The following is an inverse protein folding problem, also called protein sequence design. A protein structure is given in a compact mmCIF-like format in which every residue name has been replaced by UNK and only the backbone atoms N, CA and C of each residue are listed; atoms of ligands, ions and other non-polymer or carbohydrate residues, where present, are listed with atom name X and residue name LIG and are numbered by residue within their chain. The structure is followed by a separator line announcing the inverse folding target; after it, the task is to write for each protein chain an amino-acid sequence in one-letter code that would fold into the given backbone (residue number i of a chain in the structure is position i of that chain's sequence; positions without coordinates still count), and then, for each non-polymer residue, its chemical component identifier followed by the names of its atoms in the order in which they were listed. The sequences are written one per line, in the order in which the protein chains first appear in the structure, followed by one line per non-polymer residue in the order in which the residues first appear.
data_IF_642919705167
#
_entry.id   IF_642919705167
#
_cell.length_a   1.000
_cell.length_b   1.000
_cell.length_c   1.000
_cell.angle_alpha   90.00
_cell.angle_beta   90.00
_cell.angle_gamma   90.00
#
_symmetry.space_group_name_H-M   'P 1'
#
loop_
_entity.id
_entity.type
_entity.pdbx_description
1 polymer ?
#
# COMPACT_ATOMS: atom_id res chain seq x y z
N UNK A 1 -38.90 -0.88 4.33
CA UNK A 1 -37.88 0.02 3.85
C UNK A 1 -37.45 0.95 5.15
N UNK A 2 -36.16 0.81 5.71
CA UNK A 2 -35.64 1.83 6.68
C UNK A 2 -34.55 2.66 6.02
N UNK A 3 -34.96 3.81 6.09
CA UNK A 3 -33.70 4.55 5.36
C UNK A 3 -32.57 4.75 5.77
N UNK A 4 -31.58 4.68 4.94
CA UNK A 4 -30.45 5.27 5.98
C UNK A 4 -30.15 6.68 6.10
N UNK A 5 -29.69 7.15 6.71
CA UNK A 5 -28.97 8.57 7.22
C UNK A 5 -28.02 8.94 6.25
N UNK A 6 -27.96 9.98 5.13
CA UNK A 6 -27.56 10.56 4.36
C UNK A 6 -26.36 11.39 5.00
N UNK A 7 -24.95 10.97 4.73
CA UNK A 7 -23.76 12.06 5.70
C UNK A 7 -23.16 13.00 4.56
N UNK A 8 -23.46 13.35 4.63
CA UNK A 8 -22.88 15.28 3.88
C UNK A 8 -21.50 15.27 4.33
N UNK A 9 -20.74 15.04 2.93
CA UNK A 9 -18.98 15.05 2.98
C UNK A 9 -18.28 16.46 3.43
N UNK A 10 -19.64 17.65 4.28
CA UNK A 10 -18.89 18.47 4.97
C UNK A 10 -19.34 18.63 6.05
N UNK A 11 -18.46 18.53 7.70
CA UNK A 11 -19.04 18.86 8.56
C UNK A 11 -20.67 19.08 9.26
N UNK A 12 -21.10 18.23 8.83
CA UNK A 12 -22.06 17.78 9.30
C UNK A 12 -22.92 17.06 10.33
N UNK A 13 -22.84 17.67 11.71
CA UNK A 13 -23.81 16.72 12.88
C UNK A 13 -25.03 16.02 12.02
N UNK A 14 -24.71 14.65 12.27
CA UNK A 14 -25.61 13.36 12.42
C UNK A 14 -27.11 13.66 12.89
N UNK A 15 -28.12 14.62 11.94
CA UNK A 15 -29.88 14.64 12.16
C UNK A 15 -29.86 13.40 11.96
N UNK A 16 -30.59 12.45 13.27
CA UNK A 16 -30.88 11.14 13.16
C UNK A 16 -31.33 12.46 15.19
N UNK A 17 -32.14 12.85 15.40
CA UNK A 17 -32.54 12.88 15.99
C UNK A 17 -34.08 12.18 16.57
N UNK A 18 -34.00 11.07 17.45
CA UNK A 18 -35.48 10.65 18.14
C UNK A 18 -36.08 10.38 17.33
N UNK A 19 -35.72 9.05 17.02
CA UNK A 19 -36.89 7.87 17.21
C UNK A 19 -35.81 6.22 17.85
N UNK A 20 -35.55 6.29 18.90
CA UNK A 20 -35.15 5.09 19.58
C UNK A 20 -34.47 3.83 18.90
N UNK A 21 -33.38 4.21 19.05
CA UNK A 21 -32.26 3.29 18.92
C UNK A 21 -32.25 2.53 20.27
N UNK A 22 -33.23 1.47 20.22
CA UNK A 22 -33.22 1.15 21.78
C UNK A 22 -32.17 0.16 21.94
N UNK A 23 -31.35 -0.05 21.28
CA UNK A 23 -30.51 -0.64 21.33
C UNK A 23 -28.97 -0.34 20.76
N UNK A 24 -28.38 0.52 21.58
CA UNK A 24 -26.76 1.05 21.08
C UNK A 24 -25.59 0.35 20.64
N UNK A 25 -26.13 -1.05 21.26
CA UNK A 25 -25.03 -2.17 21.27
C UNK A 25 -25.06 -3.00 19.65
N UNK A 26 -26.21 -3.03 19.39
CA UNK A 26 -26.64 -3.61 17.86
C UNK A 26 -25.75 -2.50 16.50
N UNK A 27 -25.29 -1.36 16.74
CA UNK A 27 -25.05 -0.27 16.33
C UNK A 27 -23.77 -0.34 15.64
N UNK A 28 -23.54 -0.41 14.29
CA UNK A 28 -22.45 -0.50 13.09
C UNK A 28 -22.75 0.85 13.31
N UNK A 29 -21.45 1.07 13.01
CA UNK A 29 -20.51 2.53 12.11
C UNK A 29 -19.56 2.06 11.03
N UNK A 30 -19.95 2.10 9.79
CA UNK A 30 -18.97 2.18 8.54
C UNK A 30 -18.48 2.99 8.15
N UNK A 31 -17.57 3.31 8.03
CA UNK A 31 -16.27 4.30 7.35
C UNK A 31 -15.76 3.79 6.42
N UNK A 32 -15.54 4.45 4.94
CA UNK A 32 -14.77 4.53 4.33
C UNK A 32 -13.73 5.31 4.63
N UNK A 33 -12.23 4.80 4.13
CA UNK A 33 -11.46 5.57 4.23
C UNK A 33 -10.86 6.24 2.72
N UNK A 34 -9.83 7.60 2.68
CA UNK A 34 -9.66 8.28 3.45
C UNK A 34 -10.49 9.02 4.30
N UNK A 35 -10.75 9.09 5.59
CA UNK A 35 -11.98 10.25 6.61
C UNK A 35 -11.16 11.01 7.06
N UNK A 36 -10.26 11.08 7.41
CA UNK A 36 -8.99 12.31 7.94
C UNK A 36 -8.08 12.93 6.75
N UNK A 37 -7.58 14.17 6.81
CA UNK A 37 -6.99 15.13 6.16
C UNK A 37 -5.13 14.87 6.59
N UNK A 38 -5.09 14.88 7.95
CA UNK A 38 -4.02 14.72 8.70
C UNK A 38 -4.49 14.05 10.09
N UNK A 39 -3.16 13.90 10.75
CA UNK A 39 -3.27 13.21 12.11
C UNK A 39 -3.98 13.94 12.98
N UNK A 40 -4.31 15.54 12.92
CA UNK A 40 -4.73 16.31 13.59
C UNK A 40 -6.51 16.24 13.75
N UNK A 41 -7.26 15.85 12.33
CA UNK A 41 -8.42 15.98 11.45
C UNK A 41 -8.76 14.32 11.85
N UNK A 42 -8.00 13.15 11.60
CA UNK A 42 -8.33 11.94 12.61
C UNK A 42 -8.92 11.71 13.87
N UNK A 43 -8.01 12.36 14.40
CA UNK A 43 -7.82 12.06 16.19
C UNK A 43 -9.32 12.85 16.29
N UNK A 44 -9.65 13.88 15.52
CA UNK A 44 -10.88 14.92 16.08
C UNK A 44 -12.12 13.93 15.90
N UNK A 45 -12.06 13.17 14.53
CA UNK A 45 -12.90 12.23 13.97
C UNK A 45 -13.20 10.93 15.26
N UNK A 46 -11.65 10.91 15.34
CA UNK A 46 -11.80 9.58 16.48
C UNK A 46 -12.73 9.27 17.52
N UNK A 47 -12.25 11.15 18.26
CA UNK A 47 -13.35 10.96 19.15
C UNK A 47 -14.41 11.54 19.16
N UNK A 48 -14.81 12.11 18.04
CA UNK A 48 -16.34 12.47 17.99
C UNK A 48 -17.37 10.78 17.92
N UNK A 49 -16.92 10.18 16.87
CA UNK A 49 -17.46 8.64 17.11
C UNK A 49 -16.86 7.69 18.10
N UNK A 50 -16.11 7.74 18.76
CA UNK A 50 -16.23 6.92 19.89
C UNK A 50 -16.64 7.82 21.17
N UNK A 51 -17.14 8.87 21.04
CA UNK A 51 -18.43 9.38 22.14
C UNK A 51 -19.81 8.85 21.48
N UNK A 52 -20.05 8.51 20.40
CA UNK A 52 -21.25 7.67 20.03
C UNK A 52 -21.26 6.25 20.17
N UNK A 53 -20.02 5.45 20.25
CA UNK A 53 -20.05 3.79 20.34
C UNK A 53 -18.60 3.72 20.73
N UNK A 54 -18.45 2.33 20.89
CA UNK A 54 -16.67 1.78 21.16
C UNK A 54 -16.04 1.25 19.96
N UNK A 55 -15.07 1.21 20.41
CA UNK A 55 -14.64 0.70 18.86
C UNK A 55 -14.62 -0.65 18.36
N UNK A 56 -14.89 -1.67 18.79
CA UNK A 56 -15.52 -2.91 18.21
C UNK A 56 -16.79 -2.81 17.13
N UNK A 57 -17.78 -1.79 17.45
CA UNK A 57 -18.67 -1.34 16.61
C UNK A 57 -18.23 -0.16 15.06
N UNK A 58 -16.77 0.32 15.30
CA UNK A 58 -16.61 1.32 14.18
C UNK A 58 -15.48 -0.03 13.26
N UNK A 59 -16.02 0.10 11.86
CA UNK A 59 -15.46 -0.53 10.88
C UNK A 59 -15.01 0.26 10.06
N UNK A 60 -13.51 0.62 10.22
CA UNK A 60 -13.20 1.70 9.28
C UNK A 60 -12.63 0.93 7.88
N UNK A 61 -13.33 0.65 7.05
CA UNK A 61 -12.79 -0.29 5.30
C UNK A 61 -11.98 0.70 4.81
N UNK A 62 -10.51 -0.31 4.26
CA UNK A 62 -9.96 -0.12 3.19
C UNK A 62 -9.99 -1.33 2.71
N UNK A 63 -10.70 -1.40 1.09
CA UNK A 63 -10.61 -2.33 0.18
C UNK A 63 -9.52 -3.01 0.06
N UNK A 64 -8.07 -2.68 0.09
CA UNK A 64 -7.47 -3.49 0.10
C UNK A 64 -7.37 -4.57 1.17
N UNK A 65 -7.67 -4.43 2.22
CA UNK A 65 -8.15 -5.32 3.18
C UNK A 65 -9.04 -6.58 2.87
N UNK A 66 -10.00 -6.28 2.21
CA UNK A 66 -11.01 -7.33 1.78
C UNK A 66 -10.43 -8.49 0.71
N UNK A 67 -9.22 -8.06 -0.62
CA UNK A 67 -8.58 -8.89 -1.07
C UNK A 67 -8.03 -9.96 -0.56
N UNK A 68 -8.86 -11.38 -0.95
CA UNK A 68 -8.09 -12.57 -0.80
C UNK A 68 -6.21 -12.48 -0.57
N UNK A 69 -5.83 -11.94 -1.79
CA UNK A 69 -4.17 -12.29 -1.84
C UNK A 69 -3.60 -11.07 -1.00
N UNK A 70 -4.15 -10.21 -0.22
CA UNK A 70 -3.54 -9.32 0.48
C UNK A 70 -3.25 -10.31 1.99
N UNK A 71 -4.74 -11.17 2.06
CA UNK A 71 -4.86 -12.06 2.95
C UNK A 71 -4.28 -13.19 3.02
N UNK A 72 -3.45 -13.50 1.91
CA UNK A 72 -2.77 -14.54 1.24
C UNK A 72 -1.29 -14.60 2.00
N UNK A 73 -1.02 -13.26 2.07
CA UNK A 73 0.50 -12.40 2.82
C UNK A 73 0.21 -13.59 4.58
N UNK A 74 -0.62 -13.12 4.96
CA UNK A 74 -0.72 -13.62 5.92
C UNK A 74 -0.68 -16.04 6.19
N UNK A 75 -1.29 -16.45 4.69
CA UNK A 75 -1.48 -17.67 5.07
C UNK A 75 -0.22 -18.19 4.34
N UNK A 76 0.71 -17.53 2.94
CA UNK A 76 2.58 -17.61 2.80
C UNK A 76 2.95 -17.75 4.18
N UNK A 77 3.08 -16.70 5.16
CA UNK A 77 3.84 -16.75 6.22
C UNK A 77 3.71 -17.58 7.39
N UNK A 78 2.36 -17.82 7.78
CA UNK A 78 2.34 -18.28 8.97
C UNK A 78 1.58 -19.89 9.00
N UNK A 79 1.28 -20.37 7.93
CA UNK A 79 0.53 -21.69 7.49
C UNK A 79 1.91 -22.85 6.95
N UNK A 80 3.30 -21.73 6.75
CA UNK A 80 4.70 -22.70 5.70
C UNK A 80 5.97 -22.34 6.79
N UNK A 81 6.64 -23.44 7.01
CA UNK A 81 7.68 -23.54 7.72
C UNK A 81 8.75 -22.88 7.10
N UNK A 82 8.70 -22.83 5.74
CA UNK A 82 10.00 -22.56 4.92
C UNK A 82 9.94 -20.54 4.86
N UNK A 83 8.73 -19.97 5.00
CA UNK A 83 8.91 -18.45 4.49
C UNK A 83 9.26 -17.91 6.11
N UNK A 84 8.48 -18.46 7.39
CA UNK A 84 8.67 -16.91 8.32
C UNK A 84 9.67 -16.94 9.03
N UNK A 85 10.95 -18.19 9.05
CA UNK A 85 12.10 -18.22 9.58
C UNK A 85 13.20 -16.94 8.69
N UNK A 86 12.89 -16.90 7.32
CA UNK A 86 13.52 -16.35 7.12
C UNK A 86 12.91 -14.79 6.37
N UNK A 87 11.95 -14.63 7.20
CA UNK A 87 10.78 -13.36 7.08
C UNK A 87 11.25 -12.28 7.93
N UNK A 88 13.03 -11.82 7.91
CA UNK A 88 13.34 -10.69 8.60
C UNK A 88 14.99 -10.42 7.82
N UNK A 89 15.41 -9.20 8.56
CA UNK A 89 16.02 -8.45 8.12
C UNK A 89 17.60 -9.63 7.87
N UNK A 90 17.64 -10.65 8.26
CA UNK A 90 18.80 -11.62 8.36
C UNK A 90 19.18 -12.00 6.78
N UNK A 91 17.38 -12.15 5.90
CA UNK A 91 17.50 -12.98 4.77
C UNK A 91 16.99 -12.14 3.76
N UNK A 92 16.33 -10.72 4.10
CA UNK A 92 15.86 -9.92 3.40
C UNK A 92 16.54 -8.56 3.30
N UNK A 93 17.44 -7.97 2.09
CA UNK A 93 17.78 -6.76 1.70
C UNK A 93 16.97 -5.95 1.45
N UNK A 94 15.83 -5.99 0.45
CA UNK A 94 14.59 -5.00 0.52
C UNK A 94 13.26 -5.38 0.32
N UNK A 95 12.04 -4.68 0.27
CA UNK A 95 11.31 -4.64 -0.08
C UNK A 95 10.25 -3.67 -0.43
N UNK A 96 10.05 -4.02 -1.98
CA UNK A 96 9.22 -2.84 -2.60
C UNK A 96 7.41 -3.09 -2.76
N UNK A 97 7.10 -2.20 -2.42
CA UNK A 97 5.73 -2.37 -2.44
C UNK A 97 4.98 -1.60 -3.38
N UNK A 98 4.15 -1.63 -4.54
CA UNK A 98 3.81 -0.93 -5.34
C UNK A 98 2.10 -1.18 -5.60
N UNK A 99 1.74 -0.27 -6.13
CA UNK A 99 0.42 -0.14 -6.39
C UNK A 99 0.14 0.97 -7.50
N UNK A 100 0.28 0.31 -8.97
CA UNK A 100 0.32 1.30 -10.12
C UNK A 100 -1.13 1.16 -10.95
N UNK A 101 -1.84 2.14 -11.56
CA UNK A 101 -2.93 2.29 -12.18
C UNK A 101 -2.28 2.78 -12.98
N UNK A 102 -3.64 2.53 -14.69
CA UNK A 102 -3.55 3.04 -15.65
C UNK A 102 -4.36 3.86 -16.25
N UNK A 103 -5.24 4.05 -15.27
CA UNK A 103 -6.24 5.29 -15.43
C UNK A 103 -5.66 6.17 -14.62
N UNK A 104 -6.30 7.87 -15.23
CA UNK A 104 -6.02 9.05 -14.90
C UNK A 104 -7.24 8.97 -13.63
N UNK A 105 -7.44 10.03 -13.12
CA UNK A 105 -8.49 10.52 -12.74
C UNK A 105 -9.72 10.81 -12.73
N UNK A 106 -10.28 10.62 -13.99
CA UNK A 106 -11.25 10.87 -14.98
C UNK A 106 -12.51 11.84 -13.77
N UNK A 107 -13.88 11.64 -13.40
CA UNK A 107 -14.71 11.75 -12.71
C UNK A 107 -14.38 12.59 -11.47
N UNK A 108 -13.42 11.89 -11.17
CA UNK A 108 -12.98 12.29 -9.72
C UNK A 108 -11.41 13.28 -9.23
N UNK A 109 -11.58 13.98 -10.59
CA UNK A 109 -10.81 15.36 -10.39
C UNK A 109 -11.25 16.17 -8.76
N UNK A 110 -12.12 16.92 -8.46
CA UNK A 110 -12.51 17.17 -7.19
C UNK A 110 -12.26 16.93 -5.87
N UNK A 111 -12.31 15.32 -5.71
CA UNK A 111 -11.97 14.41 -4.90
C UNK A 111 -10.25 14.76 -4.85
N UNK A 112 -9.55 14.31 -5.45
CA UNK A 112 -8.07 14.01 -6.19
C UNK A 112 -7.54 15.45 -6.18
N UNK A 113 -8.05 16.38 -6.17
CA UNK A 113 -7.63 17.83 -6.29
C UNK A 113 -6.85 18.35 -4.55
N UNK A 114 -7.81 17.48 -3.33
CA UNK A 114 -7.88 17.76 -2.09
C UNK A 114 -7.11 16.27 -1.69
N UNK A 115 -6.79 15.33 -1.88
CA UNK A 115 -6.43 14.20 -1.79
C UNK A 115 -4.84 13.73 -2.04
N UNK A 116 -4.62 13.92 -3.45
CA UNK A 116 -3.13 13.24 -3.94
C UNK A 116 -3.15 11.95 -3.82
N UNK A 117 -2.27 11.38 -4.31
CA UNK A 117 -1.79 9.86 -3.90
C UNK A 117 -1.39 10.06 -2.73
N UNK A 118 -0.80 10.38 -1.66
CA UNK A 118 -0.45 10.35 -0.73
C UNK A 118 -1.49 10.32 0.26
N UNK A 119 -2.40 10.67 0.27
CA UNK A 119 -3.78 10.58 0.77
C UNK A 119 -4.56 9.54 0.78
N UNK A 120 -4.77 9.58 -0.66
CA UNK A 120 -5.92 8.38 -0.82
C UNK A 120 -5.07 6.74 -1.07
N UNK A 121 -3.93 7.21 -1.74
CA UNK A 121 -2.78 5.62 -1.85
C UNK A 121 -2.10 5.54 -0.55
N UNK A 122 -0.99 6.05 -0.18
CA UNK A 122 -0.19 5.73 0.66
C UNK A 122 -0.83 5.49 2.07
N UNK A 123 -0.99 6.64 2.34
CA UNK A 123 -1.37 6.30 4.20
C UNK A 123 -2.47 5.59 4.16
N UNK A 124 -3.36 4.67 3.41
CA UNK A 124 -4.14 4.22 3.62
C UNK A 124 -3.81 2.56 2.86
N UNK A 125 -3.89 2.05 2.19
CA UNK A 125 -3.72 0.91 0.60
C UNK A 125 -2.47 0.93 1.05
N UNK A 126 -1.23 1.33 0.66
CA UNK A 126 0.03 0.85 1.15
C UNK A 126 0.64 0.74 2.11
N UNK A 127 0.04 1.54 3.11
CA UNK A 127 0.41 1.18 5.16
C UNK A 127 0.05 -0.15 4.99
N UNK A 128 -1.25 -0.31 4.49
CA UNK A 128 -2.13 -1.89 5.07
C UNK A 128 -1.30 -3.03 4.24
N UNK A 129 -0.88 -2.84 3.46
CA UNK A 129 -0.15 -3.73 2.53
C UNK A 129 1.61 -3.62 3.61
N UNK A 130 2.03 -2.84 4.03
CA UNK A 130 3.46 -2.54 4.58
C UNK A 130 2.97 -3.67 5.94
N UNK A 131 2.31 -2.68 6.84
CA UNK A 131 1.96 -3.20 7.78
C UNK A 131 1.56 -5.19 7.82
N UNK A 132 0.52 -5.92 6.85
CA UNK A 132 0.42 -7.00 6.99
C UNK A 132 1.98 -7.73 6.53
N UNK A 133 3.00 -7.31 6.03
CA UNK A 133 3.96 -7.69 5.21
C UNK A 133 5.04 -7.75 6.49
N UNK A 134 4.96 -6.85 6.94
CA UNK A 134 6.12 -6.46 8.03
C UNK A 134 5.78 -6.54 9.40
N UNK A 135 4.43 -7.53 10.05
CA UNK A 135 3.83 -7.56 11.34
C UNK A 135 4.48 -9.21 11.56
N UNK A 136 4.48 -9.39 12.73
CA UNK A 136 4.82 -10.29 13.46
C UNK A 136 3.65 -11.24 13.61
N UNK A 137 4.53 -12.59 13.36
CA UNK A 137 2.94 -13.52 14.02
C UNK A 137 2.61 -13.48 15.03
N UNK A 138 1.30 -13.27 14.82
CA UNK A 138 0.18 -12.85 15.78
C UNK A 138 -0.17 -14.45 16.77
N UNK A 139 0.03 -13.98 18.10
CA UNK A 139 0.00 -15.12 19.18
C UNK A 139 -1.30 -15.92 19.31
N UNK A 140 -2.45 -15.23 18.30
CA UNK A 140 -3.36 -16.36 18.06
C UNK A 140 -4.32 -15.58 16.95
N UNK A 141 -4.87 -16.37 15.94
CA UNK A 141 -5.48 -15.86 14.99
C UNK A 141 -6.90 -15.45 15.64
N UNK A 142 -6.59 -14.08 15.94
CA UNK A 142 -7.79 -13.08 16.48
C UNK A 142 -7.79 -11.64 15.57
N UNK A 143 -9.14 -11.38 15.56
CA UNK A 143 -8.99 -9.84 14.88
C UNK A 143 -7.94 -8.90 15.97
N UNK A 144 -7.97 -8.92 17.35
CA UNK A 144 -7.36 -7.84 18.76
C UNK A 144 -5.83 -8.03 17.93
N UNK A 145 -5.60 -9.47 18.35
CA UNK A 145 -4.07 -9.65 18.14
C UNK A 145 -3.38 -9.17 16.11
N UNK A 146 -4.40 -9.48 15.72
CA UNK A 146 -4.03 -8.98 14.04
C UNK A 146 -3.61 -7.30 14.25
N UNK A 147 -4.19 -7.14 14.40
CA UNK A 147 -4.84 -5.56 14.39
C UNK A 147 -3.64 -4.73 16.03
N UNK A 148 -3.48 -6.02 16.59
CA UNK A 148 -2.34 -4.89 17.20
C UNK A 148 -0.46 -5.30 16.76
N UNK A 149 -0.21 -6.44 15.84
CA UNK A 149 1.03 -6.57 15.46
C UNK A 149 1.12 -5.78 14.52
N UNK A 150 -0.10 -5.45 13.39
CA UNK A 150 -0.06 -4.13 12.70
C UNK A 150 0.04 -2.88 12.80
N UNK A 151 -0.51 -2.59 13.77
CA UNK A 151 -0.44 -1.71 14.66
C UNK A 151 1.22 -1.02 15.21
N UNK A 152 1.64 -1.58 15.70
CA UNK A 152 3.59 -2.16 16.12
C UNK A 152 4.16 -1.70 14.89
N UNK A 153 3.70 -2.53 13.91
CA UNK A 153 4.69 -1.95 12.53
C UNK A 153 4.94 -0.47 12.40
N UNK A 154 3.63 0.02 12.27
CA UNK A 154 3.56 1.36 11.88
C UNK A 154 3.61 2.42 13.17
N UNK A 155 4.25 2.00 14.45
CA UNK A 155 4.35 2.54 15.59
C UNK A 155 5.91 2.95 15.28
N UNK A 156 6.37 1.40 14.45
CA UNK A 156 7.50 1.65 15.02
C UNK A 156 8.32 1.97 12.81
N UNK A 157 7.37 2.11 12.35
CA UNK A 157 7.63 2.99 10.99
C UNK A 157 7.97 4.42 11.08
N UNK A 158 9.12 4.81 10.49
CA UNK A 158 9.75 6.40 10.06
C UNK A 158 10.08 6.56 8.49
N UNK A 159 9.92 7.26 8.07
CA UNK A 159 11.04 7.71 7.21
C UNK A 159 12.58 7.40 6.79
N UNK A 160 12.87 7.33 5.71
CA UNK A 160 14.40 7.06 5.73
C UNK A 160 15.19 8.15 6.15
N UNK A 161 14.76 9.24 5.79
CA UNK A 161 15.17 10.58 6.31
C UNK A 161 14.25 11.41 7.14
N UNK A 162 14.14 11.57 8.42
CA UNK A 162 13.57 12.45 8.91
C UNK A 162 13.52 14.03 9.49
N UNK A 163 15.00 14.62 9.40
CA UNK A 163 15.61 14.95 9.12
C UNK A 163 15.21 16.13 7.78
N UNK A 164 15.45 15.33 6.38
CA UNK A 164 15.24 15.50 5.68
C UNK A 164 13.99 15.21 4.40
N UNK A 165 13.05 14.96 5.37
CA UNK A 165 12.23 13.77 4.45
C UNK A 165 11.96 14.18 3.07
N UNK A 166 11.98 15.38 2.06
CA UNK A 166 12.55 15.50 0.83
C UNK A 166 13.60 14.03 0.16
N UNK A 167 14.82 14.22 0.74
CA UNK A 167 15.54 13.24 0.43
C UNK A 167 15.00 11.84 0.44
N UNK A 168 13.96 11.27 1.02
CA UNK A 168 13.46 9.96 0.87
C UNK A 168 11.98 9.61 0.09
N UNK A 169 11.32 10.77 -0.47
CA UNK A 169 10.16 10.81 -1.19
C UNK A 169 10.40 11.77 -2.41
N UNK A 170 9.54 11.45 -3.04
CA UNK A 170 8.95 11.82 -4.76
C UNK A 170 7.87 11.88 -4.87
N UNK A 171 7.66 12.94 -5.59
CA UNK A 171 5.88 13.24 -5.88
C UNK A 171 6.52 13.43 -7.63
N UNK A 172 5.10 12.75 -7.92
CA UNK A 172 4.99 13.12 -9.72
C UNK A 172 3.48 13.21 -9.86
N UNK A 173 3.55 14.33 -11.21
CA UNK A 173 2.34 14.58 -11.68
C UNK A 173 2.37 14.04 -13.32
N UNK A 174 1.29 13.15 -14.00
CA UNK A 174 0.87 12.81 -15.18
C UNK A 174 1.33 13.81 -16.26
N UNK A 175 1.83 13.99 -17.27
CA UNK A 175 1.95 14.61 -18.18
C UNK A 175 1.17 14.08 -19.57
N UNK A 176 1.00 14.98 -20.61
CA UNK A 176 0.29 14.44 -21.86
C UNK A 176 1.36 12.93 -22.34
N UNK A 177 0.48 11.70 -23.14
CA UNK A 177 1.37 10.90 -23.64
C UNK A 177 0.38 10.30 -24.38
N UNK A 178 0.91 8.99 -24.71
CA UNK A 178 -0.05 8.41 -26.35
C UNK A 178 -0.02 6.90 -25.92
N UNK A 179 -0.87 6.16 -26.28
CA UNK A 179 -1.24 4.79 -26.01
C UNK A 179 -1.65 4.67 -27.49
N UNK A 180 -1.12 3.50 -27.89
CA UNK A 180 -2.34 3.08 -29.09
C UNK A 180 -2.72 3.80 -30.36
N UNK A 181 -2.15 4.89 -30.58
CA UNK A 181 -2.18 6.64 -31.30
C UNK A 181 -3.10 7.09 -30.69
N UNK A 182 -4.09 6.95 -29.34
CA UNK A 182 -4.74 7.88 -28.73
C UNK A 182 -4.20 8.94 -28.13
N UNK A 183 -4.36 10.65 -28.49
CA UNK A 183 -3.63 10.87 -27.28
C UNK A 183 -4.39 10.84 -25.71
N UNK A 184 -3.39 10.98 -24.66
CA UNK A 184 -3.82 11.31 -23.16
C UNK A 184 -3.51 12.26 -22.87
N UNK A 185 -4.70 12.97 -22.20
CA UNK A 185 -4.39 14.46 -21.19
C UNK A 185 -3.70 14.34 -20.25
N UNK A 186 -2.59 15.44 -20.00
CA UNK A 186 -2.10 15.62 -18.48
C UNK A 186 -2.87 15.63 -17.66
N UNK A 187 -2.65 15.74 -16.39
CA UNK A 187 -2.87 15.82 -14.94
C UNK A 187 -3.92 17.35 -15.25
N UNK A 188 -3.17 18.46 -14.96
CA UNK A 188 -3.80 19.68 -16.13
C UNK A 188 -4.73 20.21 -16.76
N UNK A 189 -4.58 19.13 -18.16
CA UNK A 189 -5.72 18.90 -18.65
C UNK A 189 -6.70 18.44 -18.18
N UNK A 190 -7.11 17.55 -17.32
CA UNK A 190 -8.09 16.63 -17.21
C UNK A 190 -9.69 17.47 -16.74
N UNK A 191 -10.56 17.44 -16.89
CA UNK A 191 -11.91 18.08 -16.37
C UNK A 191 -12.04 18.04 -15.35
N UNK A 192 -12.08 19.56 -14.72
CA UNK A 192 -12.22 19.63 -12.98
C UNK A 192 -10.96 19.72 -11.86
N UNK A 193 -9.65 19.98 -12.81
CA UNK A 193 -8.52 20.11 -12.52
C UNK A 193 -7.88 21.62 -12.41
N UNK A 194 -7.26 22.18 -11.96
CA UNK A 194 -6.97 23.35 -11.72
C UNK A 194 -5.66 23.19 -12.59
N UNK A 195 -5.26 24.26 -13.54
CA UNK A 195 -4.22 24.11 -14.55
C UNK A 195 -3.30 24.25 -14.32
N UNK A 196 -3.42 25.21 -12.70
CA UNK A 196 -1.49 25.40 -11.98
C UNK A 196 -1.54 24.44 -10.64
N UNK A 197 -2.28 23.16 -10.61
CA UNK A 197 -2.45 21.76 -10.17
C UNK A 197 -0.84 21.44 -9.16
N UNK A 198 -0.79 21.79 -8.05
CA UNK A 198 0.15 20.91 -7.34
C UNK A 198 0.06 20.01 -6.82
N UNK A 199 -0.75 18.94 -6.88
CA UNK A 199 -1.44 18.08 -6.50
C UNK A 199 -0.30 16.60 -7.25
N UNK A 200 0.02 16.15 -5.96
CA UNK A 200 0.81 14.80 -6.69
C UNK A 200 -0.25 13.59 -6.98
N UNK A 201 0.30 13.04 -8.58
CA UNK A 201 -0.73 11.83 -8.69
C UNK A 201 0.39 10.24 -8.66
N UNK A 202 1.69 10.73 -8.70
CA UNK A 202 2.67 9.88 -8.01
C UNK A 202 3.15 10.07 -7.06
N UNK A 203 3.70 8.83 -5.87
CA UNK A 203 4.10 9.30 -4.88
C UNK A 203 5.12 7.70 -5.27
N UNK A 204 6.82 8.20 -4.73
CA UNK A 204 7.65 7.15 -4.50
C UNK A 204 8.41 7.50 -3.74
N UNK A 205 8.16 6.51 -2.08
CA UNK A 205 9.41 6.63 -1.25
C UNK A 205 10.17 5.41 -0.39
N UNK A 206 11.16 5.80 0.12
CA UNK A 206 11.75 4.97 1.21
C UNK A 206 11.58 5.31 3.05
N UNK A 207 11.18 3.99 3.25
CA UNK A 207 10.41 3.89 4.54
C UNK A 207 11.90 2.95 5.70
N UNK A 208 11.67 2.90 6.77
CA UNK A 208 12.83 1.92 7.66
C UNK A 208 11.71 1.44 8.93
N UNK A 209 11.23 0.37 9.26
CA UNK A 209 11.31 -0.12 10.39
C UNK A 209 12.02 -0.10 11.48
N UNK A 210 12.07 0.17 12.78
CA UNK A 210 12.85 0.27 13.65
C UNK A 210 12.39 -0.93 14.82
N UNK A 211 12.81 -2.24 14.24
CA UNK A 211 12.42 -3.31 15.31
C UNK A 211 13.40 -4.41 14.94
N UNK A 212 12.99 -5.07 15.67
CA UNK A 212 14.57 -6.49 15.58
C UNK A 212 14.42 -7.45 14.23
N UNK A 213 12.98 -7.28 13.53
CA UNK A 213 13.00 -8.12 12.36
C UNK A 213 13.28 -7.61 10.93
N UNK A 214 13.08 -5.71 11.34
CA UNK A 214 13.36 -4.92 9.61
C UNK A 214 14.52 -4.01 10.04
N UNK A 215 15.09 -4.03 11.27
CA UNK A 215 16.43 -3.21 11.63
C UNK A 215 17.16 -2.71 10.25
N UNK A 216 17.47 -1.90 9.37
CA UNK A 216 18.28 -1.95 8.57
C UNK A 216 17.83 -2.21 7.08
N UNK A 217 16.80 -2.78 7.08
CA UNK A 217 16.03 -3.29 5.75
C UNK A 217 15.07 -2.04 4.87
N UNK A 218 15.26 -1.32 4.08
CA UNK A 218 15.00 -0.36 3.08
C UNK A 218 13.18 -0.74 2.85
N UNK A 219 12.22 -0.10 3.05
CA UNK A 219 11.23 -0.49 2.47
C UNK A 219 10.54 0.51 1.55
N UNK A 220 10.29 0.40 0.33
CA UNK A 220 10.48 1.38 -1.24
C UNK A 220 8.73 1.39 -1.16
N UNK A 221 7.92 2.31 -1.50
CA UNK A 221 6.80 2.25 -1.76
C UNK A 221 6.35 3.20 -2.52
N UNK A 222 5.71 2.57 -4.13
CA UNK A 222 5.28 3.57 -4.86
C UNK A 222 3.53 3.37 -5.35
N UNK A 223 3.40 4.44 -5.77
CA UNK A 223 1.83 4.11 -6.45
C UNK A 223 1.83 5.74 -7.77
N UNK A 224 1.11 5.62 -8.52
CA UNK A 224 0.45 6.56 -9.42
C UNK A 224 -0.43 6.09 -10.47
N UNK A 225 -0.74 7.27 -11.21
CA UNK A 225 -1.96 7.06 -11.81
C UNK A 225 -1.31 7.58 -13.44
N UNK A 226 -1.98 6.47 -14.46
CA UNK A 226 -1.36 6.50 -15.52
C UNK A 226 -0.30 6.10 -16.18
N UNK A 227 0.11 4.61 -15.48
CA UNK A 227 1.43 4.50 -15.18
C UNK A 227 1.31 3.38 -16.47
N UNK A 228 2.52 2.82 -16.75
CA UNK A 228 2.38 1.52 -17.79
C UNK A 228 1.54 0.71 -17.62
N UNK A 229 1.59 -0.13 -16.71
CA UNK A 229 0.71 -1.14 -16.38
C UNK A 229 -0.15 -1.16 -14.91
N UNK A 230 -1.39 -1.90 -15.14
CA UNK A 230 -2.39 -2.01 -14.20
C UNK A 230 -1.57 -2.94 -12.86
N UNK A 231 -1.11 -2.36 -11.65
CA UNK A 231 -0.22 -3.65 -10.89
C UNK A 231 -0.42 -3.32 -9.21
N UNK A 232 -1.05 -4.25 -8.75
CA UNK A 232 -0.93 -4.24 -6.90
C UNK A 232 0.56 -5.62 -6.47
N UNK A 233 1.59 -5.30 -6.27
CA UNK A 233 2.53 -5.92 -5.75
C UNK A 233 3.44 -5.76 -4.43
N UNK A 234 3.62 -6.82 -3.61
CA UNK A 234 5.23 -6.95 -2.86
C UNK A 234 6.07 -7.64 -3.11
N UNK A 235 7.28 -7.13 -3.34
CA UNK A 235 8.36 -7.93 -3.42
C UNK A 235 9.26 -7.73 -2.48
N UNK A 236 9.84 -8.73 -2.25
CA UNK A 236 10.61 -9.64 -1.19
C UNK A 236 12.21 -9.78 -1.73
N UNK A 237 13.10 -9.15 -2.01
CA UNK A 237 14.18 -9.50 -2.40
C UNK A 237 15.17 -9.80 -1.20
N UNK A 238 15.77 -11.25 -1.56
CA UNK A 238 16.55 -11.82 -0.67
C UNK A 238 18.02 -11.66 -0.40
N UNK A 239 19.09 -11.72 0.39
CA UNK A 239 20.19 -10.91 0.35
C UNK A 239 20.88 -11.88 -0.49
N UNK A 240 21.83 -11.74 -1.03
CA UNK A 240 22.79 -12.48 -2.16
C UNK A 240 23.08 -13.60 -1.59
N UNK A 241 23.57 -14.59 -2.25
CA UNK A 241 24.63 -15.57 -1.51
C UNK A 241 25.56 -15.06 -1.24
N UNK A 242 26.55 -15.54 0.03
CA UNK A 242 27.55 -15.10 0.63
C UNK A 242 28.78 -15.15 -0.33
N UNK A 243 28.89 -16.50 -0.72
CA UNK A 243 29.62 -16.84 -1.74
C UNK A 243 29.06 -17.59 -3.08
N UNK A 244 29.89 -17.17 -4.30
CA UNK A 244 29.60 -17.13 -5.40
C UNK A 244 30.53 -18.09 -5.95
N UNK A 245 29.99 -19.57 -5.83
CA UNK A 245 30.66 -20.47 -6.51
C UNK A 245 30.18 -21.19 -8.32
N UNK A 246 29.26 -20.39 -8.67
CA UNK A 246 29.29 -20.87 -9.97
C UNK A 246 29.39 -19.70 -10.55
N UNK A 247 29.55 -19.48 -11.89
CA UNK A 247 29.34 -18.75 -13.02
C UNK A 247 27.99 -18.01 -13.75
N UNK A 248 27.34 -17.33 -13.35
CA UNK A 248 25.93 -16.52 -13.73
C UNK A 248 26.06 -17.09 -15.14
N UNK A 249 25.39 -17.27 -16.15
CA UNK A 249 25.08 -16.84 -17.68
C UNK A 249 24.72 -15.40 -17.64
N UNK A 250 25.62 -14.97 -18.09
CA UNK A 250 25.36 -13.01 -18.27
C UNK A 250 26.53 -12.37 -16.97
N UNK A 251 26.76 -12.93 -16.18
CA UNK A 251 26.71 -11.86 -15.32
C UNK A 251 27.16 -12.05 -13.92
N UNK A 252 26.84 -11.53 -12.84
CA UNK A 252 26.76 -11.92 -11.53
C UNK A 252 25.27 -12.42 -11.15
N UNK A 253 25.26 -13.85 -10.37
CA UNK A 253 24.28 -14.64 -9.68
C UNK A 253 23.21 -13.33 -9.73
N UNK A 254 21.94 -13.34 -9.63
CA UNK A 254 20.87 -12.10 -9.49
C UNK A 254 19.95 -12.59 -8.01
N UNK A 255 19.66 -11.48 -7.06
CA UNK A 255 19.10 -11.81 -5.87
C UNK A 255 17.64 -12.68 -5.94
N UNK A 256 17.63 -13.73 -4.82
CA UNK A 256 16.47 -14.32 -5.05
C UNK A 256 14.65 -13.10 -4.64
N UNK A 257 14.04 -13.29 -5.53
CA UNK A 257 13.04 -12.59 -4.88
C UNK A 257 11.88 -13.85 -4.64
N UNK A 258 10.76 -13.16 -4.09
CA UNK A 258 9.30 -13.28 -3.70
C UNK A 258 8.42 -12.10 -3.89
N UNK A 259 7.53 -12.85 -5.36
CA UNK A 259 6.90 -11.75 -5.42
C UNK A 259 5.65 -11.57 -5.22
N UNK A 260 4.78 -11.35 -4.36
CA UNK A 260 3.20 -11.29 -3.91
C UNK A 260 2.60 -10.15 -4.90
N UNK A 261 1.84 -11.34 -5.65
CA UNK A 261 0.81 -10.16 -6.77
C UNK A 261 -0.60 -10.45 -6.35
N UNK A 262 -1.24 -8.94 -6.02
CA UNK A 262 -2.34 -8.77 -5.40
C UNK A 262 -3.03 -8.13 -6.62
N UNK A 263 -2.80 -7.99 -7.66
CA UNK A 263 -3.83 -7.50 -8.89
C UNK A 263 -3.27 -7.06 -9.88
N UNK A 264 -3.53 -7.22 -10.98
CA UNK A 264 -4.91 -7.94 -12.00
C UNK A 264 -4.61 -9.71 -11.66
N UNK A 265 -3.27 -10.30 -11.84
CA UNK A 265 -3.27 -11.50 -12.11
C UNK A 265 -2.75 -12.34 -10.78
N UNK A 266 -3.48 -12.53 -9.98
CA UNK A 266 -3.80 -13.14 -8.36
C UNK A 266 -2.54 -14.27 -7.77
N UNK A 267 -1.25 -13.89 -7.17
CA UNK A 267 -0.80 -14.97 -7.12
C UNK A 267 0.85 -14.79 -6.30
N UNK A 268 1.72 -15.99 -6.72
CA UNK A 268 2.90 -15.53 -6.22
C UNK A 268 4.03 -16.08 -6.99
N UNK A 269 5.12 -15.69 -7.06
CA UNK A 269 6.23 -16.12 -7.88
C UNK A 269 7.68 -15.71 -6.98
N UNK A 270 8.29 -16.92 -7.76
CA UNK A 270 9.44 -17.15 -6.72
C UNK A 270 10.65 -17.50 -7.56
N UNK A 271 11.40 -16.49 -7.32
CA UNK A 271 12.73 -15.81 -8.66
C UNK A 271 14.29 -16.52 -8.17
N UNK A 272 14.75 -17.90 -8.38
CA UNK A 272 15.91 -18.26 -7.88
C UNK A 272 16.85 -19.00 -8.93
N UNK A 273 18.17 -19.15 -8.58
CA UNK A 273 19.01 -19.57 -9.72
C UNK A 273 19.44 -20.91 -9.61
N UNK A 274 19.30 -21.39 -10.70
CA UNK A 274 19.49 -23.12 -10.94
C UNK A 274 20.76 -23.33 -12.20
N UNK A 275 21.08 -24.57 -12.04
CA UNK A 275 21.88 -25.02 -12.71
C UNK A 275 21.14 -24.82 -14.39
N UNK A 276 22.31 -24.41 -15.11
CA UNK A 276 21.81 -24.52 -16.57
C UNK A 276 22.51 -26.47 -17.24
N UNK A 277 21.37 -26.69 -17.97
CA UNK A 277 21.94 -27.69 -18.72
C UNK A 277 23.07 -27.68 -19.49
N UNK A 278 24.02 -28.83 -19.62
CA UNK A 278 25.24 -28.61 -19.92
C UNK A 278 26.43 -28.89 -19.30
N UNK A 279 27.38 -28.66 -20.00
CA UNK A 279 28.79 -28.97 -19.25
C UNK A 279 29.47 -27.69 -18.45
N UNK A 280 29.82 -27.80 -17.37
CA UNK A 280 30.20 -26.59 -16.62
C UNK A 280 29.28 -26.49 -15.18
N UNK A 281 29.92 -25.58 -14.86
CA UNK A 281 28.55 -25.02 -13.37
C UNK A 281 28.13 -24.06 -13.73
N UNK A 282 27.03 -23.35 -14.48
CA UNK A 282 26.62 -21.74 -14.82
C UNK A 282 25.26 -22.28 -14.11
N UNK A 283 24.81 -20.96 -13.75
CA UNK A 283 23.65 -20.88 -13.13
C UNK A 283 22.68 -19.44 -14.23
N UNK A 284 21.65 -19.97 -14.15
CA UNK A 284 20.71 -18.86 -14.53
C UNK A 284 19.09 -18.63 -13.87
N UNK A 285 18.98 -17.46 -13.57
CA UNK A 285 17.32 -17.21 -12.75
C UNK A 285 16.46 -18.19 -13.44
N UNK A 286 15.46 -18.66 -12.67
CA UNK A 286 14.20 -19.44 -13.19
C UNK A 286 13.24 -19.02 -12.23
N UNK A 287 11.88 -19.39 -12.49
CA UNK A 287 10.69 -18.62 -11.89
C UNK A 287 10.06 -20.04 -11.24
N UNK A 288 9.42 -19.92 -10.15
CA UNK A 288 8.13 -20.99 -10.08
C UNK A 288 6.94 -20.25 -9.51
N UNK A 289 5.78 -20.52 -10.21
CA UNK A 289 4.77 -19.51 -10.18
C UNK A 289 3.41 -20.37 -9.39
N UNK A 290 3.03 -19.13 -8.66
CA UNK A 290 1.40 -19.88 -8.13
C UNK A 290 0.67 -19.10 -8.57
N UNK A 291 -0.67 -19.37 -9.17
CA UNK A 291 -1.79 -18.14 -9.99
C UNK A 291 -3.08 -19.11 -8.85
N UNK A 292 -3.39 -18.10 -8.44
CA UNK A 292 -5.07 -18.36 -7.44
C UNK A 292 -5.58 -18.90 -8.64
N UNK A 293 -6.40 -18.51 -10.05
CA UNK A 293 -7.58 -18.79 -11.24
C UNK A 293 -7.13 -19.98 -11.53
N UNK A 294 -5.66 -20.49 -11.40
CA UNK A 294 -5.30 -21.54 -12.03
C UNK A 294 -5.65 -22.70 -11.38
N UNK A 295 -5.14 -22.21 -9.97
CA UNK A 295 -5.80 -23.59 -8.74
C UNK A 295 -6.95 -23.27 -8.01
N UNK A 296 -7.98 -22.62 -7.91
CA UNK A 296 -9.34 -22.95 -7.26
C UNK A 296 -10.04 -22.46 -8.72
N UNK A 297 -9.72 -21.57 -9.91
CA UNK A 297 -10.82 -21.86 -10.87
C UNK A 297 -12.03 -21.08 -10.51
N UNK A 298 -12.09 -20.17 -9.32
CA UNK A 298 -13.25 -19.02 -9.27
C UNK A 298 -12.50 -17.75 -8.73
N UNK A 299 -13.20 -16.50 -9.64
CA UNK A 299 -12.37 -15.26 -9.73
C UNK A 299 -12.57 -14.77 -7.67
N UNK A 300 -11.76 -14.25 -7.44
CA UNK A 300 -11.86 -13.88 -5.81
C UNK A 300 -12.81 -13.19 -5.86
N UNK A 301 -13.89 -13.28 -4.39
CA UNK A 301 -14.77 -12.07 -4.17
C UNK A 301 -14.36 -10.85 -4.36
N UNK A 302 -15.43 -10.09 -4.61
CA UNK A 302 -15.00 -8.16 -4.95
C UNK A 302 -14.89 -8.00 -3.58
N UNK A 303 -13.73 -7.35 -3.13
CA UNK A 303 -13.01 -6.83 -1.06
C UNK A 303 -14.20 -6.57 -0.80
N UNK A 304 -14.80 -5.41 -1.43
CA UNK A 304 -16.23 -4.61 -1.09
C UNK A 304 -17.58 -5.88 -0.49
N UNK A 305 -17.89 -6.49 -1.04
CA UNK A 305 -18.88 -7.41 -0.75
C UNK A 305 -18.55 -8.12 0.69
N UNK A 306 -17.18 -8.36 0.56
CA UNK A 306 -16.66 -9.47 1.87
C UNK A 306 -17.06 -8.68 3.18
N UNK A 307 -16.37 -7.50 3.29
CA UNK A 307 -15.84 -6.40 4.05
C UNK A 307 -17.22 -5.94 4.44
N UNK A 308 -19.11 -5.42 3.81
CA UNK A 308 -20.03 -5.59 4.18
C UNK A 308 -20.31 -6.93 4.60
N UNK A 309 -19.82 -7.81 4.69
CA UNK A 309 -20.45 -9.17 5.39
C UNK A 309 -19.86 -9.18 6.22
N UNK A 310 -18.89 -8.98 6.90
CA UNK A 310 -17.74 -8.93 8.04
C UNK A 310 -18.68 -7.92 8.92
N UNK A 311 -18.41 -6.64 8.22
CA UNK A 311 -19.24 -5.62 9.17
C UNK A 311 -20.50 -5.85 9.94
N UNK A 312 -21.43 -6.66 9.01
CA UNK A 312 -22.78 -7.16 9.51
C UNK A 312 -22.58 -8.69 10.19
N UNK A 313 -21.57 -9.12 10.27
CA UNK A 313 -21.35 -10.30 11.10
C UNK A 313 -20.44 -9.90 12.67
N UNK A 314 -20.24 -8.52 12.52
CA UNK A 314 -19.15 -7.87 13.83
C UNK A 314 -18.04 -8.81 13.60
N UNK A 315 -17.52 -8.76 12.62
CA UNK A 315 -16.00 -10.10 12.61
C UNK A 315 -15.14 -8.02 12.15
N UNK A 316 -14.13 -7.71 13.15
CA UNK A 316 -13.28 -6.66 12.97
C UNK A 316 -12.29 -7.12 12.24
N UNK A 317 -11.48 -8.19 11.73
CA UNK A 317 -10.35 -8.76 11.15
C UNK A 317 -9.98 -8.02 10.00
N UNK A 318 -10.81 -7.49 9.48
CA UNK A 318 -10.42 -6.65 8.12
C UNK A 318 -10.82 -5.84 8.18
N UNK A 319 -10.41 -5.36 9.39
CA UNK A 319 -10.92 -3.66 9.53
C UNK A 319 -9.84 -2.81 10.86
N UNK A 320 -9.38 -1.35 10.02
CA UNK A 320 -8.51 -0.61 10.72
C UNK A 320 -8.85 -0.50 11.93
N UNK A 321 -7.76 -0.37 13.34
CA UNK A 321 -8.00 0.08 14.33
C UNK A 321 -7.97 1.21 14.61
N UNK A 322 -8.49 2.01 15.37
CA UNK A 322 -7.98 3.82 15.32
C UNK A 322 -6.47 4.14 15.73
N UNK A 323 -5.86 3.26 16.19
CA UNK A 323 -3.92 3.44 16.54
C UNK A 323 -3.42 3.04 15.81
N UNK A 324 -3.64 2.21 14.57
CA UNK A 324 -3.28 1.56 13.03
C UNK A 324 -2.93 3.18 12.63
N UNK A 325 -4.37 3.72 12.48
CA UNK A 325 -5.20 4.68 11.42
C UNK A 325 -4.06 6.31 11.90
N UNK A 326 -4.10 6.10 13.23
CA UNK A 326 -3.60 7.72 13.84
C UNK A 326 -1.76 7.34 13.68
N UNK A 327 -1.22 6.22 13.77
CA UNK A 327 0.02 5.62 13.53
C UNK A 327 0.62 6.16 12.17
N UNK A 328 -0.49 5.65 11.42
CA UNK A 328 -0.24 5.72 9.82
C UNK A 328 -0.40 7.17 9.40
N UNK A 329 -1.29 8.21 10.24
CA UNK A 329 -1.36 9.38 9.58
C UNK A 329 0.31 10.13 10.37
N UNK A 330 0.61 10.19 11.40
CA UNK A 330 1.72 10.30 12.24
C UNK A 330 3.45 10.36 11.33
N UNK A 331 3.05 9.03 10.66
CA UNK A 331 4.60 8.85 9.83
C UNK A 331 4.70 9.91 8.87
N UNK A 332 3.75 9.78 7.89
CA UNK A 332 3.20 10.97 6.48
C UNK A 332 3.02 12.43 6.77
N UNK A 333 2.51 13.26 8.40
CA UNK A 333 1.99 14.47 8.11
C UNK A 333 3.49 14.99 7.97
N UNK A 334 4.35 14.76 8.50
CA UNK A 334 5.58 15.68 8.31
C UNK A 334 5.86 15.88 6.53
N UNK A 335 5.71 14.90 6.24
CA UNK A 335 5.39 15.14 4.93
C UNK A 335 4.11 16.04 3.95
N UNK A 336 3.34 16.42 4.34
CA UNK A 336 2.02 16.59 3.52
C UNK A 336 2.63 18.15 4.39
N UNK A 337 2.64 18.66 5.45
CA UNK A 337 3.25 19.75 6.20
C UNK A 337 4.39 20.86 5.54
N UNK A 338 5.09 19.59 5.13
CA UNK A 338 6.41 20.05 3.67
C UNK A 338 5.87 20.72 2.63
N UNK A 339 4.53 19.77 2.34
CA UNK A 339 3.77 20.19 1.16
C UNK A 339 3.57 21.32 1.07
N UNK A 340 2.74 21.80 2.32
CA UNK A 340 1.96 23.39 2.36
C UNK A 340 2.95 24.17 2.68
N UNK A 341 3.70 23.96 3.31
CA UNK A 341 4.63 25.10 4.18
C UNK A 341 5.37 25.58 2.95
N UNK A 342 6.78 24.01 2.52
CA UNK A 342 7.61 24.48 1.84
C UNK A 342 7.45 23.64 0.51
N UNK A 343 6.34 23.97 -0.28
CA UNK A 343 6.41 22.66 -1.65
C UNK A 343 7.45 22.65 -2.19
N UNK A 344 8.60 24.08 -2.45
CA UNK A 344 9.84 24.32 -3.31
C UNK A 344 10.82 22.75 -2.84
N UNK A 345 10.51 22.48 -1.60
CA UNK A 345 11.69 21.25 -0.44
C UNK A 345 11.14 19.90 -1.73
N UNK A 346 9.61 19.76 -1.88
CA UNK A 346 9.30 18.40 -2.61
C UNK A 346 8.68 18.89 -3.50
N UNK A 347 9.37 18.93 -4.84
CA UNK A 347 9.05 19.40 -6.20
C UNK A 347 7.69 18.05 -6.62
N UNK A 348 7.08 19.03 -7.74
CA UNK A 348 6.25 18.05 -8.41
C UNK A 348 7.49 17.65 -10.10
N UNK A 349 7.61 16.82 -9.81
CA UNK A 349 8.08 15.35 -10.77
C UNK A 349 7.30 15.45 -12.14
N UNK A 350 7.71 15.84 -13.42
CA UNK A 350 6.41 15.43 -14.10
C UNK A 350 7.27 13.98 -14.78
N UNK A 351 6.28 12.89 -15.14
CA UNK A 351 6.34 12.11 -15.70
C UNK A 351 4.79 11.85 -17.06
N UNK A 352 5.77 10.95 -17.93
CA UNK A 352 4.85 10.88 -19.43
C UNK A 352 3.78 9.73 -18.74
N UNK A 353 2.70 10.08 -19.38
CA UNK A 353 1.43 9.09 -19.52
C UNK A 353 1.74 7.47 -19.84
N UNK A 354 1.31 6.26 -19.25
CA UNK A 354 2.34 4.93 -19.91
C UNK A 354 3.41 4.61 -19.59
N UNK A 355 4.32 5.62 -18.86
CA UNK A 355 5.61 5.00 -18.04
C UNK A 355 5.37 4.59 -16.38
N UNK A 356 6.65 4.58 -16.13
CA UNK A 356 6.66 3.72 -14.84
C UNK A 356 6.60 5.22 -13.66
N UNK A 357 6.36 5.89 -14.40
CA UNK A 357 6.63 7.28 -13.43
C UNK A 357 7.59 8.25 -13.92
N UNK A 358 8.07 8.83 -12.73
CA UNK A 358 9.12 10.05 -12.85
C UNK A 358 10.28 9.31 -12.65
N UNK A 359 11.63 9.81 -13.19
CA UNK A 359 12.91 9.51 -13.54
C UNK A 359 13.65 9.72 -11.80
N UNK A 360 13.36 10.76 -11.27
CA UNK A 360 13.55 10.87 -10.28
C UNK A 360 13.22 9.52 -8.97
N UNK A 361 12.39 8.65 -9.37
CA UNK A 361 12.20 7.79 -8.94
C UNK A 361 12.83 6.71 -8.74
N UNK A 362 13.39 6.22 -9.51
CA UNK A 362 14.15 5.65 -10.18
C UNK A 362 15.65 5.72 -9.08
N UNK A 363 16.13 7.16 -9.71
CA UNK A 363 16.99 7.74 -8.69
C UNK A 363 17.09 7.25 -7.07
N UNK A 364 15.95 7.42 -6.35
CA UNK A 364 15.98 7.26 -5.22
C UNK A 364 16.46 5.67 -4.70
N UNK A 365 16.06 4.66 -5.49
CA UNK A 365 16.29 2.86 -5.85
C UNK A 365 17.74 3.22 -5.79
N UNK A 366 18.30 3.74 -7.06
CA UNK A 366 19.59 3.54 -7.54
C UNK A 366 20.81 4.20 -6.39
N UNK A 367 20.42 5.33 -5.77
CA UNK A 367 21.21 5.27 -4.34
C UNK A 367 21.71 4.31 -3.50
N UNK A 368 20.83 3.33 -3.46
CA UNK A 368 21.53 2.17 -2.72
C UNK A 368 21.63 0.95 -3.67
N UNK A 369 21.40 0.89 -4.81
CA UNK A 369 22.12 -0.27 -5.96
C UNK A 369 20.88 -0.95 -6.53
N UNK A 370 19.60 -0.49 -6.21
CA UNK A 370 18.73 -1.26 -6.18
C UNK A 370 17.77 -0.45 -7.46
N UNK A 371 16.83 -1.37 -8.37
CA UNK A 371 15.89 -1.02 -9.77
C UNK A 371 14.51 -1.67 -8.79
N UNK A 372 13.62 -0.44 -9.20
CA UNK A 372 12.31 -0.91 -9.24
C UNK A 372 11.96 -2.15 -10.12
N UNK A 373 11.14 -3.17 -9.72
CA UNK A 373 10.60 -4.10 -10.40
C UNK A 373 9.74 -3.49 -11.78
N UNK A 374 9.64 -4.17 -12.70
CA UNK A 374 8.96 -3.66 -14.02
C UNK A 374 8.63 -4.76 -14.34
N UNK A 375 7.08 -5.21 -14.10
CA UNK A 375 7.37 -6.88 -14.95
C UNK A 375 6.30 -6.55 -16.57
#
# INVERSE_FOLDING_TARGET
RAGWPKFDAGGGRARGEEEGVKDRQRMRVVKQRPVGRDEGSDKSLNREVKGGGQEKQIFRIDICLGRETVQNIKGMRFANTIFEPIWNRNYISSVQITASETVGVEERAGYYETSGALRDMVQNHLTQMLAITAMETPGRFDPEAIRSEKAKVLQAARLADELEPWNCCIRGQYGPGGSDGAPLSGYRQEPGVDPHSTTETYVAMKLFIDNWRWQGVPFYVRTGKRLAKRLSEVVLTFREAPVHLFDAAGGSPTANQLILRIQPDEGAEFKFEVKSPGSGMRSRPVEMEFSYDESFGEPSDEGYVRLLADAMLSDPTLFTRSDEVEAAWRLYTPLLELIEDSPWKLPIHPYESRTWGPAAADALLARDGLLWRRP
#
